data_IF_534334079095
#
_entry.id   IF_534334079095
#
_cell.length_a   1.000
_cell.length_b   1.000
_cell.length_c   1.000
_cell.angle_alpha   90.00
_cell.angle_beta   90.00
_cell.angle_gamma   90.00
#
_symmetry.space_group_name_H-M   'P 1'
#
loop_
_entity.id
_entity.type
_entity.pdbx_description
1 polymer ?
#
# COMPACT_ATOMS: atom_id res chain seq x y z
N UNK A 1 69.19 -50.31 11.64
CA UNK A 1 68.81 -51.40 10.47
C UNK A 1 67.34 -50.72 10.83
N UNK A 2 67.60 -49.55 10.16
CA UNK A 2 66.54 -49.42 8.37
C UNK A 2 64.88 -49.90 8.27
N UNK A 3 64.24 -48.90 8.24
CA UNK A 3 63.34 -48.43 7.12
C UNK A 3 63.10 -49.43 6.88
N UNK A 4 61.38 -49.05 7.42
CA UNK A 4 59.84 -49.04 6.63
C UNK A 4 58.84 -49.21 7.52
N UNK A 5 58.58 -48.74 8.46
CA UNK A 5 57.35 -48.13 9.18
C UNK A 5 56.54 -47.36 8.54
N UNK A 6 55.12 -47.56 7.90
CA UNK A 6 54.34 -46.80 6.99
C UNK A 6 54.70 -47.28 5.77
N UNK A 7 52.92 -47.39 4.96
CA UNK A 7 52.85 -47.72 3.36
C UNK A 7 52.73 -49.18 3.54
N UNK A 8 51.37 -49.90 4.10
CA UNK A 8 50.70 -50.88 3.35
C UNK A 8 49.15 -51.42 4.01
N UNK A 9 48.30 -49.83 4.40
CA UNK A 9 47.53 -50.12 5.26
C UNK A 9 46.00 -49.17 3.91
N UNK A 10 47.10 -49.20 3.03
CA UNK A 10 45.98 -48.56 1.44
C UNK A 10 46.15 -49.57 0.32
N UNK A 11 45.79 -50.66 0.62
CA UNK A 11 45.62 -51.48 -0.48
C UNK A 11 44.43 -52.85 0.10
N UNK A 12 43.17 -52.14 0.47
CA UNK A 12 42.03 -52.61 0.89
C UNK A 12 40.96 -52.07 1.08
N UNK A 13 41.10 -51.13 -0.06
CA UNK A 13 39.72 -49.98 -0.32
C UNK A 13 39.55 -49.65 -1.66
N UNK A 14 40.11 -50.43 -2.39
CA UNK A 14 40.30 -50.42 -4.11
C UNK A 14 39.52 -51.10 -4.93
N UNK A 15 38.56 -51.95 -4.46
CA UNK A 15 37.92 -52.87 -4.83
C UNK A 15 36.66 -53.23 -4.65
N UNK A 16 36.03 -52.00 -4.50
CA UNK A 16 34.39 -51.61 -4.44
C UNK A 16 33.74 -50.46 -5.38
N UNK A 17 35.08 -50.18 -6.46
CA UNK A 17 35.13 -49.37 -7.13
C UNK A 17 35.10 -49.63 -8.81
N UNK A 18 34.01 -50.89 -9.28
CA UNK A 18 34.39 -51.01 -10.65
C UNK A 18 33.34 -52.26 -10.97
N UNK A 19 32.14 -52.57 -10.35
CA UNK A 19 31.62 -53.34 -11.05
C UNK A 19 29.71 -53.12 -10.47
N UNK A 20 29.19 -52.02 -10.56
CA UNK A 20 27.41 -51.72 -11.10
C UNK A 20 27.16 -50.60 -11.45
N UNK A 21 27.85 -50.76 -13.19
CA UNK A 21 27.08 -49.77 -14.03
C UNK A 21 25.68 -50.85 -14.69
N UNK A 22 24.69 -49.95 -14.98
CA UNK A 22 23.54 -50.66 -16.53
C UNK A 22 22.88 -51.70 -15.27
N UNK A 23 21.57 -51.86 -14.77
CA UNK A 23 20.25 -50.75 -15.39
C UNK A 23 19.23 -49.81 -14.37
N UNK A 24 19.82 -48.70 -14.48
CA UNK A 24 18.69 -48.56 -13.95
C UNK A 24 17.68 -47.70 -14.87
N UNK A 25 15.98 -48.29 -14.62
CA UNK A 25 15.18 -48.00 -15.46
C UNK A 25 14.74 -46.33 -15.41
N UNK A 26 15.70 -45.73 -17.04
CA UNK A 26 15.01 -44.50 -17.68
C UNK A 26 13.34 -44.88 -18.18
N UNK A 27 12.61 -44.39 -17.11
CA UNK A 27 11.04 -44.44 -17.45
C UNK A 27 10.02 -44.66 -15.90
N UNK A 28 10.91 -44.20 -15.05
CA UNK A 28 9.75 -44.71 -13.75
C UNK A 28 9.62 -43.02 -13.16
N UNK A 29 9.71 -42.48 -13.51
CA UNK A 29 9.39 -40.95 -13.35
C UNK A 29 8.40 -40.42 -13.84
N UNK A 30 7.50 -40.94 -14.25
CA UNK A 30 6.09 -40.12 -15.28
C UNK A 30 4.62 -40.53 -14.40
N UNK A 31 4.93 -41.04 -13.06
CA UNK A 31 3.27 -41.41 -12.42
C UNK A 31 3.67 -40.79 -10.58
N UNK A 32 4.03 -39.43 -10.71
CA UNK A 32 3.79 -38.75 -9.02
C UNK A 32 3.51 -37.55 -9.30
N UNK A 33 3.67 -37.20 -10.46
CA UNK A 33 2.75 -35.65 -10.58
C UNK A 33 1.33 -35.67 -11.18
N UNK A 34 0.50 -36.18 -10.86
CA UNK A 34 -0.95 -35.70 -11.32
C UNK A 34 -0.90 -34.39 -10.28
N UNK A 35 -0.67 -33.10 -11.43
CA UNK A 35 -1.05 -32.04 -10.91
C UNK A 35 -2.68 -32.30 -10.40
N UNK A 36 -2.80 -32.06 -9.05
CA UNK A 36 -3.39 -31.33 -8.28
C UNK A 36 -3.65 -30.15 -8.81
N UNK A 37 -4.49 -29.66 -10.29
CA UNK A 37 -4.52 -28.27 -10.86
C UNK A 37 -4.47 -27.34 -9.93
N UNK A 38 -3.54 -26.09 -9.65
CA UNK A 38 -3.86 -25.34 -8.77
C UNK A 38 -5.72 -25.02 -9.19
N UNK A 39 -6.64 -25.17 -8.58
CA UNK A 39 -7.93 -24.81 -8.58
C UNK A 39 -8.18 -23.34 -8.73
N UNK A 40 -8.17 -22.63 -10.18
CA UNK A 40 -8.10 -21.55 -10.43
C UNK A 40 -8.03 -20.56 -9.60
N UNK A 41 -7.30 -19.73 -9.25
CA UNK A 41 -7.11 -18.53 -8.30
C UNK A 41 -8.43 -17.83 -8.82
N UNK A 42 -9.10 -17.80 -7.72
CA UNK A 42 -10.56 -16.82 -7.82
C UNK A 42 -9.59 -15.60 -7.86
N UNK A 43 -10.60 -14.58 -9.29
CA UNK A 43 -9.81 -13.89 -9.43
C UNK A 43 -10.11 -12.66 -7.67
N UNK A 44 -8.77 -12.61 -7.73
CA UNK A 44 -8.84 -11.69 -6.10
C UNK A 44 -9.32 -10.62 -6.26
N UNK A 45 -10.65 -10.23 -6.61
CA UNK A 45 -11.37 -8.84 -6.49
C UNK A 45 -10.16 -7.85 -6.71
N UNK A 46 -9.33 -7.11 -7.76
CA UNK A 46 -8.75 -6.09 -7.67
C UNK A 46 -9.18 -5.05 -7.03
N UNK A 47 -10.54 -5.24 -6.65
CA UNK A 47 -11.42 -3.45 -6.56
C UNK A 47 -11.39 -4.37 -4.65
N UNK A 48 -10.65 -5.46 -4.49
CA UNK A 48 -11.19 -5.58 -3.16
C UNK A 48 -9.33 -5.30 -1.67
N UNK A 49 -8.02 -5.00 -2.72
CA UNK A 49 -7.34 -4.61 -1.75
C UNK A 49 -7.26 -3.17 -1.16
N UNK A 50 -7.83 -3.45 0.07
CA UNK A 50 -8.19 -2.58 1.22
C UNK A 50 -6.14 -1.79 1.59
N UNK A 51 -5.83 -0.53 1.85
CA UNK A 51 -5.03 -0.01 2.32
C UNK A 51 -4.47 -0.88 3.25
N UNK A 52 -3.16 -1.15 3.43
CA UNK A 52 -2.64 -2.00 4.46
C UNK A 52 -2.15 -0.73 5.33
N UNK A 53 -2.86 -1.11 6.89
CA UNK A 53 -2.84 -0.13 7.70
C UNK A 53 -1.83 -0.85 9.30
N UNK A 54 -0.45 -0.60 9.04
CA UNK A 54 0.26 -1.44 10.40
C UNK A 54 0.52 0.00 11.47
N UNK A 55 0.04 -1.22 12.51
CA UNK A 55 0.06 -0.13 14.08
C UNK A 55 1.39 -0.02 14.47
N UNK A 56 1.50 1.12 15.08
CA UNK A 56 2.92 1.33 15.94
C UNK A 56 2.86 0.55 17.10
N UNK A 57 3.53 -0.35 17.60
CA UNK A 57 4.15 -1.35 18.38
C UNK A 57 5.49 -0.45 19.24
N UNK A 58 5.69 -0.04 18.85
CA UNK A 58 7.15 0.79 19.08
C UNK A 58 8.24 0.12 18.07
N UNK A 59 7.67 -0.24 16.48
CA UNK A 59 8.90 -0.07 15.09
C UNK A 59 9.14 1.19 14.49
N UNK A 60 8.26 1.89 14.66
CA UNK A 60 8.62 3.26 14.33
C UNK A 60 9.00 4.50 15.16
N UNK A 61 8.78 5.60 15.09
CA UNK A 61 8.68 6.88 15.89
C UNK A 61 7.65 7.03 16.90
N UNK A 62 7.53 7.74 17.75
CA UNK A 62 6.86 7.27 19.09
C UNK A 62 5.44 8.36 18.23
N UNK A 63 5.70 8.99 17.99
CA UNK A 63 4.83 10.25 17.14
C UNK A 63 4.01 9.61 16.47
N UNK A 64 4.01 9.02 15.67
CA UNK A 64 3.49 8.18 14.75
C UNK A 64 2.47 6.91 15.43
N UNK A 65 1.32 7.01 15.09
CA UNK A 65 0.48 6.00 15.56
C UNK A 65 0.25 4.90 14.88
N UNK A 66 0.09 5.36 12.87
CA UNK A 66 0.13 3.58 12.34
C UNK A 66 0.73 4.56 10.84
N UNK A 67 1.05 3.31 10.36
CA UNK A 67 1.94 3.85 9.24
C UNK A 67 0.82 3.08 7.68
N UNK A 68 0.47 3.62 7.05
CA UNK A 68 -0.22 3.21 5.86
C UNK A 68 0.39 3.96 3.97
N UNK A 69 0.66 2.67 3.52
CA UNK A 69 1.28 3.03 2.38
C UNK A 69 0.14 2.99 0.99
N UNK A 70 0.43 4.56 0.84
CA UNK A 70 -0.19 4.84 -0.36
C UNK A 70 0.63 4.90 -1.75
N UNK A 71 -0.15 5.03 -2.88
CA UNK A 71 0.20 5.31 -4.42
C UNK A 71 0.96 6.50 -4.38
N UNK A 72 1.04 7.54 -3.26
CA UNK A 72 1.68 8.74 -3.46
C UNK A 72 2.62 9.22 -2.19
N UNK A 73 3.29 7.84 -1.83
CA UNK A 73 3.79 7.16 -0.60
C UNK A 73 3.52 6.99 0.49
N UNK A 74 3.97 7.36 1.94
CA UNK A 74 4.29 6.65 3.21
C UNK A 74 3.32 7.89 4.05
N UNK A 75 2.11 7.38 4.45
CA UNK A 75 1.19 8.03 5.04
C UNK A 75 1.83 7.57 6.57
N UNK A 76 1.60 8.70 7.17
CA UNK A 76 2.06 8.40 8.88
C UNK A 76 1.21 9.38 9.55
N UNK A 77 0.64 8.63 10.57
CA UNK A 77 -1.09 9.21 11.28
C UNK A 77 -0.24 8.93 12.53
N UNK A 78 -0.41 10.81 13.17
CA UNK A 78 -0.26 11.48 14.36
C UNK A 78 -1.68 11.49 14.87
N UNK A 79 -1.26 11.76 16.32
CA UNK A 79 -2.73 12.40 17.05
C UNK A 79 -3.26 13.69 16.16
N UNK A 80 -2.71 14.34 15.91
CA UNK A 80 -3.03 15.88 15.06
C UNK A 80 -3.03 16.13 13.61
N UNK A 81 -1.89 15.30 12.70
CA UNK A 81 -1.61 15.18 11.71
C UNK A 81 -1.80 14.34 10.96
N UNK A 82 -1.38 14.26 9.62
CA UNK A 82 -1.05 13.30 8.81
C UNK A 82 0.30 13.82 8.03
N UNK A 83 1.30 12.86 8.24
CA UNK A 83 2.54 12.59 7.38
C UNK A 83 3.17 12.06 6.36
N UNK A 84 3.15 12.63 5.26
CA UNK A 84 3.29 12.57 3.59
C UNK A 84 4.77 12.47 3.66
N UNK A 85 5.45 11.29 3.54
CA UNK A 85 6.92 10.84 3.43
C UNK A 85 6.42 10.36 1.71
N UNK A 86 7.48 11.52 0.48
CA UNK A 86 7.82 10.89 -0.84
C UNK A 86 8.81 11.09 -0.63
N UNK A 87 9.19 9.98 -1.73
CA UNK A 87 10.46 9.59 -2.38
C UNK A 87 10.43 9.93 -3.94
N UNK A 88 11.77 10.39 -4.83
CA UNK A 88 11.59 10.77 -5.78
C UNK A 88 11.47 9.31 -6.57
N UNK A 89 10.91 9.21 -8.28
CA UNK A 89 10.81 8.20 -8.47
C UNK A 89 11.67 7.73 -9.12
N UNK A 90 12.76 6.37 -8.79
CA UNK A 90 13.73 5.73 -8.75
C UNK A 90 13.54 5.44 -10.98
N UNK A 91 14.61 6.30 -11.29
CA UNK A 91 13.55 5.95 -13.23
C UNK A 91 14.26 4.65 -13.54
N UNK A 92 13.05 3.55 -13.97
CA UNK A 92 13.43 2.23 -14.59
C UNK A 92 14.80 2.25 -15.38
N UNK A 93 15.17 1.03 -15.52
CA UNK A 93 16.18 0.76 -16.35
C UNK A 93 15.72 0.46 -17.87
N UNK A 94 15.92 1.44 -18.75
CA UNK A 94 15.11 1.92 -19.98
C UNK A 94 15.84 0.11 -20.87
N UNK A 95 15.40 0.00 -21.79
CA UNK A 95 15.75 -1.40 -22.36
C UNK A 95 17.22 -0.74 -23.39
N UNK A 96 17.04 0.24 -23.77
CA UNK A 96 18.44 0.96 -24.34
C UNK A 96 19.64 1.18 -23.50
N UNK A 97 19.42 0.63 -22.08
CA UNK A 97 21.08 1.17 -21.19
C UNK A 97 21.57 -0.04 -21.46
N UNK A 98 22.93 -0.37 -22.18
CA UNK A 98 23.84 -1.58 -21.98
C UNK A 98 24.16 -2.03 -21.58
N UNK A 99 23.49 -3.44 -21.40
CA UNK A 99 23.59 -4.72 -20.90
C UNK A 99 24.95 -5.02 -20.02
N UNK A 100 25.95 -4.38 -20.28
CA UNK A 100 27.31 -3.85 -19.73
C UNK A 100 27.23 -3.48 -18.50
N UNK A 101 26.32 -2.34 -18.59
CA UNK A 101 26.73 -1.47 -17.18
C UNK A 101 25.45 -2.71 -15.89
N UNK A 102 24.42 -3.49 -16.72
CA UNK A 102 23.56 -4.49 -15.94
C UNK A 102 24.86 -5.87 -15.37
N UNK A 103 25.89 -5.92 -15.77
CA UNK A 103 26.78 -6.90 -15.32
C UNK A 103 27.55 -6.57 -14.51
N UNK A 104 28.07 -5.36 -14.02
CA UNK A 104 29.06 -4.97 -13.19
C UNK A 104 28.81 -5.78 -11.51
N UNK A 105 29.82 -6.63 -11.31
CA UNK A 105 29.72 -7.07 -10.19
C UNK A 105 29.27 -6.03 -8.97
N UNK A 106 28.30 -5.64 -8.03
CA UNK A 106 28.33 -4.53 -7.63
C UNK A 106 27.52 -3.02 -7.99
N UNK A 107 26.44 -3.09 -9.20
CA UNK A 107 25.85 -1.94 -9.23
C UNK A 107 25.14 -1.37 -7.79
N UNK A 108 25.72 -0.04 -7.51
CA UNK A 108 25.59 0.63 -6.27
C UNK A 108 23.46 0.67 -6.65
N UNK A 109 23.00 0.57 -5.41
CA UNK A 109 21.51 -0.18 -5.42
C UNK A 109 21.13 1.77 -5.97
N UNK A 110 20.18 1.54 -6.70
CA UNK A 110 19.61 2.92 -7.53
C UNK A 110 18.59 3.13 -6.22
N UNK A 111 19.02 3.96 -5.37
CA UNK A 111 18.09 4.42 -4.45
C UNK A 111 17.65 5.93 -4.64
N UNK A 112 16.54 6.02 -3.98
CA UNK A 112 15.88 7.96 -4.06
C UNK A 112 16.92 8.75 -3.83
N UNK A 113 17.60 9.87 -4.21
CA UNK A 113 18.64 10.75 -4.02
C UNK A 113 17.73 11.91 -3.07
N UNK A 114 16.11 12.10 -3.50
CA UNK A 114 15.57 13.12 -2.89
C UNK A 114 14.60 12.87 -2.15
N UNK A 115 13.75 13.24 -0.59
CA UNK A 115 12.65 12.87 -0.20
C UNK A 115 12.36 14.14 0.01
N UNK A 116 10.99 14.33 0.09
CA UNK A 116 10.35 15.16 1.10
C UNK A 116 9.39 14.69 2.11
N UNK A 117 8.99 15.52 3.49
CA UNK A 117 8.25 15.08 4.31
C UNK A 117 7.11 16.42 4.20
N UNK A 118 5.72 16.17 4.47
CA UNK A 118 4.61 16.92 4.13
C UNK A 118 3.87 16.70 5.18
N UNK A 119 3.81 17.88 6.23
CA UNK A 119 2.75 17.65 7.80
C UNK A 119 1.30 18.26 7.60
N UNK A 120 0.79 17.92 7.33
CA UNK A 120 -0.70 18.08 7.02
C UNK A 120 -1.48 18.34 8.41
N UNK A 121 -1.61 18.75 9.41
CA UNK A 121 -1.96 19.57 10.46
C UNK A 121 -3.40 19.91 9.98
N UNK A 122 -4.30 19.59 11.38
CA UNK A 122 -5.67 19.74 12.12
C UNK A 122 -5.54 21.23 12.96
N UNK A 123 -5.34 21.94 12.37
CA UNK A 123 -5.72 22.92 13.38
C UNK A 123 -6.89 23.31 13.77
N UNK A 124 -6.54 23.63 14.90
CA UNK A 124 -8.70 23.54 15.88
C UNK A 124 -9.06 22.51 16.15
N UNK A 125 -8.32 21.41 16.09
CA UNK A 125 -9.04 19.72 16.23
C UNK A 125 -9.12 19.77 17.74
N UNK A 126 -9.77 18.66 18.15
CA UNK A 126 -10.31 18.59 19.25
C UNK A 126 -9.06 17.96 20.24
N UNK A 127 -8.29 18.33 21.15
CA UNK A 127 -6.85 17.84 21.91
C UNK A 127 -7.34 16.27 22.02
N UNK A 128 -8.92 15.88 22.22
CA UNK A 128 -9.20 15.05 23.40
C UNK A 128 -9.56 13.25 22.00
N UNK A 129 -9.60 14.01 20.83
CA UNK A 129 -9.11 13.94 19.71
C UNK A 129 -8.25 12.30 19.72
N UNK A 130 -9.30 11.08 19.64
CA UNK A 130 -8.46 9.49 19.52
C UNK A 130 -8.88 8.67 18.43
N UNK A 131 -7.36 8.15 18.17
CA UNK A 131 -7.22 7.47 16.80
C UNK A 131 -7.23 5.97 17.06
N UNK A 132 -8.08 5.26 16.17
CA UNK A 132 -8.42 3.88 16.24
C UNK A 132 -7.98 3.12 14.66
N UNK A 133 -7.72 2.19 15.11
CA UNK A 133 -7.19 1.13 13.56
C UNK A 133 -8.40 0.42 13.65
N UNK A 134 -9.63 0.13 12.40
CA UNK A 134 -10.48 -0.41 12.18
C UNK A 134 -10.30 -1.65 11.25
N UNK A 135 -11.53 -2.53 11.04
CA UNK A 135 -11.22 -3.47 9.98
C UNK A 135 -10.50 -4.24 10.28
N UNK A 136 -9.98 -5.35 11.42
CA UNK A 136 -9.07 -5.84 11.70
C UNK A 136 -8.75 -7.10 10.38
N UNK A 137 -7.58 -6.79 9.71
CA UNK A 137 -6.83 -7.62 8.80
C UNK A 137 -6.33 -8.94 9.29
N UNK A 138 -6.42 -9.91 8.71
CA UNK A 138 -5.68 -11.17 9.22
C UNK A 138 -4.23 -11.42 8.98
N UNK A 139 -3.86 -10.35 8.03
CA UNK A 139 -2.53 -9.98 7.77
C UNK A 139 -1.68 -10.06 8.96
N UNK A 140 -0.56 -10.35 9.21
CA UNK A 140 0.47 -9.90 9.94
C UNK A 140 2.16 -9.08 9.74
N UNK A 141 2.46 -8.76 10.29
CA UNK A 141 3.93 -7.59 9.49
C UNK A 141 5.40 -7.98 11.00
N UNK A 142 6.11 -8.48 10.38
CA UNK A 142 7.33 -8.92 10.73
C UNK A 142 7.89 -7.79 10.76
N UNK A 143 9.03 -6.57 11.68
CA UNK A 143 9.98 -5.89 11.79
C UNK A 143 10.97 -6.02 12.28
N UNK A 144 12.57 -6.83 11.69
CA UNK A 144 13.54 -7.64 11.62
C UNK A 144 14.74 -6.29 11.92
N UNK A 145 14.65 -5.78 12.79
CA UNK A 145 15.47 -4.35 12.41
C UNK A 145 16.44 -4.65 12.65
N UNK A 146 17.90 -4.52 12.09
CA UNK A 146 19.34 -4.57 12.96
C UNK A 146 19.27 -6.24 13.36
N UNK A 147 20.05 -6.23 13.93
CA UNK A 147 21.26 -7.59 14.67
C UNK A 147 20.36 -7.88 15.83
N UNK A 148 19.85 -7.22 16.36
CA UNK A 148 19.39 -6.88 18.07
C UNK A 148 17.79 -7.75 17.78
N UNK A 149 17.73 -9.16 18.73
CA UNK A 149 16.61 -9.47 18.20
C UNK A 149 15.34 -8.87 19.23
N UNK A 150 15.94 -8.03 20.33
CA UNK A 150 15.18 -7.49 21.51
C UNK A 150 14.21 -6.10 20.88
N UNK A 151 15.09 -5.24 19.66
CA UNK A 151 14.20 -4.83 18.49
C UNK A 151 13.72 -5.25 17.76
N UNK A 152 13.43 -6.33 17.79
CA UNK A 152 12.35 -7.16 16.53
C UNK A 152 11.03 -6.84 17.20
N UNK A 153 10.22 -6.41 15.63
CA UNK A 153 9.07 -6.80 16.62
C UNK A 153 7.79 -8.02 15.52
N UNK A 154 6.84 -8.81 16.32
CA UNK A 154 6.76 -9.73 14.78
C UNK A 154 4.96 -9.84 15.68
N UNK A 155 4.35 -10.09 14.50
CA UNK A 155 2.80 -10.33 14.82
C UNK A 155 2.25 -9.00 14.82
N UNK A 156 2.73 -7.94 14.31
CA UNK A 156 2.58 -6.41 14.15
C UNK A 156 1.16 -6.54 13.56
N UNK A 157 -0.20 -6.26 14.29
CA UNK A 157 -1.51 -5.90 14.41
C UNK A 157 -1.43 -4.81 12.75
N UNK A 158 -2.43 -5.40 11.89
CA UNK A 158 -2.84 -4.54 10.68
C UNK A 158 -4.43 -4.34 10.29
N UNK A 159 -4.63 -3.19 9.80
CA UNK A 159 -5.81 -2.62 9.96
C UNK A 159 -5.95 -2.15 8.55
N UNK A 160 -7.29 -2.38 8.06
CA UNK A 160 -8.09 -2.21 6.70
C UNK A 160 -8.33 -0.12 6.77
N UNK A 161 -8.71 0.44 7.92
CA UNK A 161 -8.77 1.66 7.83
C UNK A 161 -8.39 2.22 9.16
N UNK A 162 -8.54 3.31 9.20
CA UNK A 162 -8.03 3.99 10.56
C UNK A 162 -8.99 5.39 10.65
N UNK A 163 -9.37 5.19 12.03
CA UNK A 163 -10.53 6.72 12.37
C UNK A 163 -10.09 7.20 13.25
N UNK A 164 -10.44 9.06 13.32
CA UNK A 164 -10.01 9.93 13.87
C UNK A 164 -11.50 10.27 15.12
N UNK A 165 -11.54 9.79 15.94
CA UNK A 165 -13.22 9.83 16.87
C UNK A 165 -12.75 11.61 17.46
N UNK A 166 -13.75 12.36 16.76
CA UNK A 166 -13.97 14.14 17.74
C UNK A 166 -13.05 14.36 16.95
N UNK A 167 -12.58 14.43 15.52
CA UNK A 167 -11.20 15.35 15.37
C UNK A 167 -12.14 16.62 15.61
N UNK A 168 -13.22 17.08 14.97
CA UNK A 168 -13.94 18.04 15.73
C UNK A 168 -15.40 18.04 15.94
N UNK A 169 -15.88 18.91 16.80
CA UNK A 169 -17.09 18.50 17.20
C UNK A 169 -18.19 18.26 16.50
N UNK A 170 -18.69 17.14 17.15
CA UNK A 170 -19.43 16.23 16.40
C UNK A 170 -18.92 15.57 14.44
N UNK A 171 -17.98 15.56 14.31
CA UNK A 171 -17.00 15.09 12.94
C UNK A 171 -15.88 14.15 13.06
N UNK A 172 -16.13 13.49 12.70
CA UNK A 172 -14.75 12.62 12.41
C UNK A 172 -14.62 12.23 11.36
N UNK A 173 -12.88 11.90 11.54
CA UNK A 173 -12.18 11.32 9.97
C UNK A 173 -11.90 10.04 9.78
N UNK A 174 -12.58 9.69 8.43
CA UNK A 174 -11.79 8.18 8.31
C UNK A 174 -11.20 8.19 7.34
N UNK A 175 -10.21 7.39 7.34
CA UNK A 175 -8.78 6.96 6.56
C UNK A 175 -9.01 6.03 6.29
N UNK A 176 -9.53 5.29 4.90
CA UNK A 176 -10.44 4.10 3.79
C UNK A 176 -9.38 4.15 2.95
N UNK A 177 -9.27 3.27 2.25
CA UNK A 177 -9.30 3.31 0.44
C UNK A 177 -8.63 1.46 -0.08
N UNK A 178 -8.22 1.93 -1.24
CA UNK A 178 -8.66 0.32 -1.93
C UNK A 178 -7.55 0.44 -3.34
N UNK A 179 -6.71 -0.02 -3.47
CA UNK A 179 -5.48 -0.45 -4.34
C UNK A 179 -4.67 0.56 -4.68
N UNK A 180 -3.86 1.20 -2.59
CA UNK A 180 -3.13 2.39 -2.77
C UNK A 180 -3.96 3.48 -2.72
N UNK A 181 -4.97 3.89 -3.34
CA UNK A 181 -5.91 4.63 -2.62
C UNK A 181 -6.04 5.93 -1.82
N UNK A 182 -5.56 6.22 -1.59
CA UNK A 182 -6.47 7.17 -0.27
C UNK A 182 -7.87 7.50 -0.57
N UNK A 183 -8.59 7.05 0.16
CA UNK A 183 -9.76 7.96 0.18
C UNK A 183 -10.67 8.43 1.64
N UNK A 184 -9.76 9.73 2.04
CA UNK A 184 -10.59 10.73 3.55
C UNK A 184 -12.00 10.88 3.07
N UNK A 185 -12.72 10.21 4.68
CA UNK A 185 -13.80 10.61 4.70
C UNK A 185 -14.31 11.73 5.82
N UNK A 186 -14.99 12.89 6.08
CA UNK A 186 -15.16 13.17 6.95
C UNK A 186 -16.65 12.49 7.44
N UNK A 187 -16.97 12.15 8.74
CA UNK A 187 -18.44 11.59 9.05
C UNK A 187 -18.85 12.39 9.68
N UNK A 188 -19.93 13.16 9.84
CA UNK A 188 -20.54 13.82 10.91
C UNK A 188 -22.26 13.18 11.02
N UNK A 189 -22.59 13.61 12.34
CA UNK A 189 -24.10 13.74 13.10
C UNK A 189 -24.55 14.22 11.56
N UNK A 190 -26.05 14.53 11.40
CA UNK A 190 -26.58 15.23 10.58
C UNK A 190 -27.02 16.76 10.87
N UNK A 191 -26.67 17.01 12.50
CA UNK A 191 -26.83 18.37 13.09
C UNK A 191 -24.93 19.18 12.84
N UNK A 192 -24.06 18.20 12.99
CA UNK A 192 -22.30 18.42 12.81
C UNK A 192 -22.29 19.63 12.16
N UNK A 193 -21.51 20.72 12.01
CA UNK A 193 -21.02 21.65 11.82
C UNK A 193 -19.48 22.21 12.42
N UNK A 194 -18.64 22.50 11.48
CA UNK A 194 -17.18 22.82 11.98
C UNK A 194 -16.64 23.03 10.41
N UNK A 195 -15.90 24.09 10.67
CA UNK A 195 -14.25 24.40 9.97
C UNK A 195 -13.00 23.79 10.00
N UNK A 196 -13.03 22.75 9.36
CA UNK A 196 -11.70 21.75 9.17
C UNK A 196 -10.65 22.37 8.47
N UNK A 197 -9.30 23.27 9.01
CA UNK A 197 -8.55 23.54 8.55
C UNK A 197 -7.52 22.62 8.83
N UNK A 198 -6.85 22.46 7.46
CA UNK A 198 -5.76 21.67 7.09
C UNK A 198 -4.55 22.49 7.02
N UNK A 199 -3.41 22.77 7.38
CA UNK A 199 -2.55 23.04 7.56
C UNK A 199 -0.97 22.43 7.06
N UNK A 200 -0.79 23.06 5.58
CA UNK A 200 0.39 22.29 5.06
C UNK A 200 1.98 23.12 6.05
N UNK A 201 2.95 21.79 5.74
CA UNK A 201 4.23 22.23 6.16
C UNK A 201 4.90 21.29 5.03
N UNK A 202 6.40 21.63 4.50
CA UNK A 202 6.78 20.81 3.85
C UNK A 202 6.84 21.55 2.38
N UNK A 203 5.48 21.72 2.15
CA UNK A 203 4.90 22.15 0.63
C UNK A 203 4.42 23.40 0.59
N UNK A 204 3.53 23.87 -0.74
CA UNK A 204 3.27 25.21 -0.83
C UNK A 204 1.83 24.25 -1.32
N UNK A 205 1.11 25.08 -0.84
CA UNK A 205 -0.62 24.88 -1.87
C UNK A 205 -0.17 25.71 -2.98
N UNK A 206 -0.61 24.67 -4.42
CA UNK A 206 -0.82 25.39 -5.77
C UNK A 206 -1.92 25.72 -6.18
N UNK A 207 -3.11 24.63 -6.11
CA UNK A 207 -4.00 24.51 -6.52
C UNK A 207 -5.05 23.75 -5.85
N UNK A 208 -5.97 23.95 -6.21
CA UNK A 208 -6.98 22.51 -5.78
C UNK A 208 -7.82 22.12 -7.73
N UNK A 209 -7.75 21.56 -8.29
CA UNK A 209 -8.44 20.48 -9.14
C UNK A 209 -9.16 19.27 -8.66
N UNK A 210 -10.61 19.64 -8.76
CA UNK A 210 -11.91 18.61 -8.20
C UNK A 210 -11.94 18.64 -6.95
N UNK A 211 -11.84 17.14 -6.07
CA UNK A 211 -11.15 16.79 -5.23
C UNK A 211 -9.87 16.57 -4.84
N UNK A 212 -9.11 17.35 -5.28
CA UNK A 212 -7.42 16.79 -5.33
C UNK A 212 -6.50 18.34 -5.04
N UNK A 213 -5.78 18.39 -4.06
CA UNK A 213 -5.18 19.14 -3.66
C UNK A 213 -3.68 18.95 -3.74
N UNK A 214 -3.63 20.15 -4.84
CA UNK A 214 -1.99 19.66 -5.76
C UNK A 214 -0.83 20.88 -4.81
N UNK A 215 -0.24 20.02 -3.95
CA UNK A 215 1.00 19.90 -3.41
C UNK A 215 2.74 20.72 -4.19
N UNK A 216 3.17 21.61 -3.80
CA UNK A 216 4.37 22.19 -5.16
C UNK A 216 5.39 21.80 -3.41
N UNK A 217 6.35 20.69 -4.12
CA UNK A 217 7.23 20.44 -3.44
C UNK A 217 8.70 20.46 -3.50
N UNK A 218 9.85 19.80 -2.86
CA UNK A 218 10.77 19.81 -3.67
C UNK A 218 10.95 18.58 -4.78
N UNK A 219 10.19 17.79 -4.22
CA UNK A 219 10.05 16.65 -4.97
C UNK A 219 8.98 16.53 -6.47
N UNK A 220 8.52 17.88 -6.72
CA UNK A 220 7.63 18.18 -7.63
C UNK A 220 5.91 18.48 -7.14
N UNK A 221 5.24 17.87 -8.07
CA UNK A 221 3.91 18.85 -7.64
C UNK A 221 3.43 17.25 -7.16
N UNK A 222 2.78 17.14 -5.86
CA UNK A 222 1.73 16.11 -4.93
C UNK A 222 0.44 16.19 -5.05
N UNK A 223 -0.35 15.34 -5.93
CA UNK A 223 -1.65 15.43 -5.54
C UNK A 223 -1.89 14.88 -3.97
N UNK A 224 -2.86 15.15 -3.32
CA UNK A 224 -3.41 14.75 -2.32
C UNK A 224 -4.70 14.49 -2.00
N UNK A 225 -6.13 13.48 -1.83
CA UNK A 225 -7.09 13.76 -1.79
C UNK A 225 -7.67 14.41 -0.81
N UNK A 226 -8.45 15.54 -1.39
CA UNK A 226 -9.18 15.84 -0.28
C UNK A 226 -10.68 15.64 0.86
N UNK A 227 -10.90 15.33 1.83
CA UNK A 227 -11.90 14.63 1.93
C UNK A 227 -13.09 14.54 1.43
N UNK A 228 -14.27 13.70 1.60
CA UNK A 228 -15.26 13.61 1.20
C UNK A 228 -15.98 13.72 2.10
N UNK A 229 -17.59 14.24 2.35
CA UNK A 229 -18.25 14.26 3.42
C UNK A 229 -19.66 13.74 2.95
N UNK A 230 -20.64 12.79 3.52
CA UNK A 230 -21.40 12.77 4.03
C UNK A 230 -22.45 14.03 4.09
N UNK A 231 -22.24 14.99 4.89
CA UNK A 231 -22.10 16.50 5.11
C UNK A 231 -22.26 17.39 3.73
N UNK A 232 -22.66 18.74 3.92
CA UNK A 232 -22.31 19.71 2.94
C UNK A 232 -20.32 19.97 3.04
N UNK A 233 -19.99 20.16 2.18
CA UNK A 233 -18.67 20.21 2.45
C UNK A 233 -17.98 21.13 0.91
N UNK A 234 -17.53 22.30 1.66
CA UNK A 234 -17.54 23.86 0.95
C UNK A 234 -15.93 24.16 1.39
N UNK A 235 -14.68 24.45 0.47
CA UNK A 235 -13.83 25.40 0.22
C UNK A 235 -14.29 26.78 0.83
N UNK A 236 -13.81 27.50 1.98
CA UNK A 236 -14.34 28.71 2.98
C UNK A 236 -13.00 29.47 2.44
N UNK A 237 -11.67 29.15 2.29
CA UNK A 237 -10.64 30.02 2.73
C UNK A 237 -9.60 29.24 1.81
N UNK A 238 -8.51 29.58 1.64
CA UNK A 238 -7.08 29.34 1.13
C UNK A 238 -5.95 30.43 1.42
N UNK A 239 -5.45 30.33 2.06
CA UNK A 239 -4.67 31.02 2.98
C UNK A 239 -3.24 30.73 2.08
N UNK A 240 -2.84 31.04 1.06
CA UNK A 240 -1.54 30.92 -0.16
C UNK A 240 -0.24 31.47 0.88
N UNK A 241 -0.65 32.42 1.45
CA UNK A 241 0.13 33.02 2.20
C UNK A 241 0.91 32.29 3.49
N UNK A 242 -0.33 31.61 4.59
CA UNK A 242 0.02 30.67 5.83
C UNK A 242 -0.04 29.08 5.24
N UNK A 243 -0.05 28.63 3.73
CA UNK A 243 0.07 27.52 3.55
C UNK A 243 -1.21 26.61 4.40
N UNK A 244 -2.70 27.34 4.60
CA UNK A 244 -3.53 26.42 5.15
C UNK A 244 -4.56 26.32 4.33
N UNK A 245 -5.84 25.14 4.21
CA UNK A 245 -6.77 25.22 3.58
C UNK A 245 -7.90 25.22 4.50
N UNK A 246 -8.73 26.18 4.52
CA UNK A 246 -10.21 25.42 5.09
C UNK A 246 -11.43 25.21 4.21
N UNK A 247 -12.15 24.13 4.85
CA UNK A 247 -13.22 23.44 4.34
C UNK A 247 -14.60 23.47 5.49
N UNK A 248 -15.44 23.67 5.15
CA UNK A 248 -16.45 23.90 6.01
C UNK A 248 -17.94 23.03 5.92
N UNK A 249 -17.63 22.47 6.80
CA UNK A 249 -18.32 21.10 6.70
C UNK A 249 -19.90 21.47 7.76
N UNK A 250 -21.05 21.61 6.42
CA UNK A 250 -22.26 21.84 7.30
C UNK A 250 -23.45 20.90 7.21
N UNK A 251 -24.45 20.37 7.52
CA UNK A 251 -25.77 19.77 7.00
C UNK A 251 -26.24 20.76 5.87
N UNK A 252 -26.82 19.78 4.82
CA UNK A 252 -27.32 19.78 3.73
C UNK A 252 -28.76 20.88 3.78
N UNK A 253 -28.24 21.98 3.06
CA UNK A 253 -29.36 22.88 3.28
C UNK A 253 -31.05 22.44 2.52
N UNK A 254 -31.60 22.99 3.59
CA UNK A 254 -33.02 22.42 3.34
C UNK A 254 -33.72 22.02 1.87
N UNK A 255 -33.23 23.25 1.06
CA UNK A 255 -33.75 23.30 0.30
C UNK A 255 -32.58 23.27 -0.91
N UNK A 256 -31.70 22.25 -0.84
CA UNK A 256 -30.62 21.92 -1.86
C UNK A 256 -31.33 21.08 -2.54
N UNK A 257 -31.64 20.96 -4.02
CA UNK A 257 -31.80 20.17 -5.13
C UNK A 257 -31.31 18.48 -4.57
N UNK A 258 -31.86 17.54 -3.82
CA UNK A 258 -31.36 16.30 -3.72
C UNK A 258 -31.15 15.80 -5.14
N UNK A 259 -29.44 15.90 -4.79
CA UNK A 259 -28.60 15.71 -5.84
C UNK A 259 -28.83 13.75 -6.26
N UNK A 260 -29.62 13.84 -7.18
CA UNK A 260 -29.92 11.97 -7.53
C UNK A 260 -28.73 11.68 -7.66
N UNK A 261 -28.77 10.85 -6.58
CA UNK A 261 -27.75 9.31 -6.57
C UNK A 261 -28.05 8.80 -7.91
N UNK A 262 -26.25 9.00 -8.58
CA UNK A 262 -26.87 8.18 -9.60
C UNK A 262 -26.15 6.81 -9.07
N UNK A 263 -26.90 5.92 -8.90
CA UNK A 263 -26.78 4.66 -8.76
C UNK A 263 -26.56 4.31 -10.09
N UNK A 264 -24.86 4.35 -10.86
CA UNK A 264 -24.55 3.46 -11.77
C UNK A 264 -24.29 2.37 -11.41
N UNK A 265 -26.10 1.57 -11.51
CA UNK A 265 -26.33 0.32 -11.52
C UNK A 265 -25.30 -0.24 -12.89
N UNK A 266 -24.19 -0.90 -12.50
CA UNK A 266 -23.58 -1.56 -13.60
C UNK A 266 -24.78 -2.97 -13.74
N UNK A 267 -25.38 -2.99 -14.54
CA UNK A 267 -25.65 -3.55 -15.41
C UNK A 267 -24.51 -4.52 -16.12
N UNK A 268 -24.38 -5.78 -15.27
CA UNK A 268 -23.77 -6.80 -15.61
C UNK A 268 -24.49 -7.39 -17.03
N UNK A 269 -24.40 -7.07 -18.52
CA UNK A 269 -24.84 -8.14 -19.46
C UNK A 269 -24.09 -9.44 -19.61
N UNK A 270 -25.01 -10.49 -19.27
CA UNK A 270 -24.29 -11.70 -18.95
C UNK A 270 -23.90 -11.88 -20.89
N UNK A 271 -23.01 -11.76 -20.86
CA UNK A 271 -22.21 -12.03 -22.47
C UNK A 271 -22.38 -14.02 -22.02
N UNK A 272 -23.40 -14.41 -22.96
CA UNK A 272 -23.67 -15.77 -23.33
C UNK A 272 -22.84 -15.76 -24.94
N UNK A 273 -21.92 -15.83 -24.52
CA UNK A 273 -20.66 -16.95 -25.47
C UNK A 273 -21.49 -18.39 -25.88
N UNK A 274 -21.97 -18.38 -27.03
CA UNK A 274 -21.96 -19.44 -27.73
C UNK A 274 -21.24 -20.34 -28.66
N UNK A 275 -20.83 -21.48 -28.11
CA UNK A 275 -19.55 -21.99 -28.79
C UNK A 275 -20.10 -23.04 -29.74
N UNK A 276 -20.57 -22.74 -31.22
CA UNK A 276 -20.58 -23.33 -32.08
C UNK A 276 -20.25 -23.27 -33.19
N UNK A 277 -20.12 -24.06 -34.11
CA UNK A 277 -19.93 -23.35 -35.78
C UNK A 277 -21.26 -23.92 -36.32
N UNK A 278 -21.54 -22.41 -36.72
CA UNK A 278 -22.84 -22.67 -37.66
C UNK A 278 -22.81 -22.91 -39.38
N UNK A 279 -22.71 -24.03 -39.46
CA UNK A 279 -22.33 -24.17 -40.91
C UNK A 279 -24.03 -24.24 -42.11
N UNK A 280 -24.01 -23.25 -43.12
CA UNK A 280 -25.96 -23.46 -43.82
C UNK A 280 -25.45 -23.75 -45.15
N UNK A 281 -26.10 -25.04 -45.59
CA UNK A 281 -25.97 -25.39 -47.13
C UNK A 281 -27.24 -24.96 -48.02
N UNK A 282 -27.26 -24.07 -49.22
CA UNK A 282 -27.89 -23.33 -49.71
C UNK A 282 -28.64 -25.00 -50.74
N UNK A 283 -29.82 -25.12 -50.69
CA UNK A 283 -30.75 -25.48 -51.56
C UNK A 283 -31.79 -24.61 -52.49
#
# INVERSE_FOLDING_TARGET
MMILRSLRFFLMIGLILAFVLATSPVGAWQQAFSADQPSARTPVDDAASSLIVVENVGQFASDARYQMQTDGGTLWLTDDALWLTVLEPVAPLTADEPLEQSRAPLAEPRLPKRGVAIRLSFEGANPATTIEGIDPLATRINYMKGNDPAGWRSGVPVWGSVRYHGLYEGIDLLLEGSAGHLHPRLVGTDSASAKVTLRVEGAAIQRIDGNVLHLASAVGDIAFPLPHSDLALTVVGEDTAGAALSLAVAPPAANAPQRERSVDTLLVSTFFGGSGDDSGERI
#
